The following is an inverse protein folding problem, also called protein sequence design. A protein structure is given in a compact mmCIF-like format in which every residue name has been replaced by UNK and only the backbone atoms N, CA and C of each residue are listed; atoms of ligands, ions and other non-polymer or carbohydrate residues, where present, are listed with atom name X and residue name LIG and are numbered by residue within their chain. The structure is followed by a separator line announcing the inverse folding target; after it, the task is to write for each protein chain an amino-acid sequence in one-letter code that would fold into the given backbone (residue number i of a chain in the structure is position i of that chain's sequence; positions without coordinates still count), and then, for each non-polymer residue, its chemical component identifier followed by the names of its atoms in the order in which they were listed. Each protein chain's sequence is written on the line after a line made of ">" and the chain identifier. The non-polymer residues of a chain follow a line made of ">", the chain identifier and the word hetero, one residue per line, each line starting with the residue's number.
data_IF_920179568942
#
_entry.id   IF_920179568942
#
_cell.length_a   1.000
_cell.length_b   1.000
_cell.length_c   1.000
_cell.angle_alpha   90.00
_cell.angle_beta   90.00
_cell.angle_gamma   90.00
#
_symmetry.space_group_name_H-M   'P 1'
#
loop_
_entity.id
_entity.type
_entity.pdbx_description
1 polymer ?
#
# COMPACT_ATOMS: atom_id res chain seq x y z
N UNK A 1 27.95 72.71 28.66
CA UNK A 1 28.03 71.08 29.06
C UNK A 1 26.76 70.34 28.33
N UNK A 2 26.65 69.58 27.17
CA UNK A 2 25.20 68.53 26.89
C UNK A 2 26.08 67.32 26.05
N UNK A 3 25.84 66.41 27.07
CA UNK A 3 26.07 65.01 26.81
C UNK A 3 25.11 64.15 26.20
N UNK A 4 25.32 64.14 24.54
CA UNK A 4 24.49 63.38 24.09
C UNK A 4 24.62 61.76 23.93
N UNK A 5 24.01 61.15 24.85
CA UNK A 5 24.10 59.78 24.99
C UNK A 5 23.17 59.02 23.44
N UNK A 6 23.75 58.64 22.68
CA UNK A 6 23.15 57.18 21.85
C UNK A 6 23.16 56.51 22.19
N UNK A 7 21.81 55.77 22.62
CA UNK A 7 21.51 54.50 22.75
C UNK A 7 21.82 53.61 21.80
N UNK A 8 22.07 52.25 22.18
CA UNK A 8 22.87 51.05 21.26
C UNK A 8 21.63 50.23 20.98
N UNK A 9 20.07 50.31 20.74
CA UNK A 9 19.18 49.39 20.88
C UNK A 9 18.69 49.39 19.39
N UNK A 10 19.37 49.60 18.42
CA UNK A 10 18.51 49.28 17.45
C UNK A 10 19.02 48.41 16.30
N UNK A 11 20.32 48.05 16.67
CA UNK A 11 20.87 46.56 15.95
C UNK A 11 20.91 45.30 16.33
N UNK A 12 19.55 44.99 17.28
CA UNK A 12 19.31 43.64 17.59
C UNK A 12 17.85 43.22 16.86
N UNK A 13 17.55 43.97 16.27
CA UNK A 13 16.00 43.39 15.64
C UNK A 13 15.92 43.16 14.44
N UNK A 14 17.00 43.41 13.91
CA UNK A 14 16.94 42.95 12.32
C UNK A 14 17.63 41.47 12.31
N UNK A 15 18.92 41.34 13.20
CA UNK A 15 19.30 39.96 12.98
C UNK A 15 18.25 38.60 13.09
N UNK A 16 17.28 39.05 14.31
CA UNK A 16 16.06 38.02 14.41
C UNK A 16 15.25 37.42 13.07
N UNK A 17 14.95 38.19 12.25
CA UNK A 17 13.97 37.84 11.01
C UNK A 17 14.76 37.25 9.62
N UNK A 18 15.98 37.10 9.79
CA UNK A 18 16.55 35.83 9.13
C UNK A 18 16.63 34.39 8.94
N UNK A 19 16.39 34.40 10.22
CA UNK A 19 16.49 32.96 11.05
C UNK A 19 15.19 32.34 10.73
N UNK A 20 13.95 32.72 10.73
CA UNK A 20 12.63 31.85 10.56
C UNK A 20 12.62 31.28 8.89
N UNK A 21 13.27 31.30 8.70
CA UNK A 21 12.75 31.08 6.64
C UNK A 21 13.28 29.51 6.76
N UNK A 22 14.35 28.61 7.48
CA UNK A 22 14.76 27.89 7.04
C UNK A 22 13.86 26.57 7.24
N UNK A 23 13.03 26.57 7.96
CA UNK A 23 12.41 25.24 8.79
C UNK A 23 11.23 24.54 7.43
N UNK A 24 10.81 25.69 6.90
CA UNK A 24 9.97 25.12 5.61
C UNK A 24 10.45 24.30 4.26
N UNK A 25 11.78 24.18 4.43
CA UNK A 25 12.07 23.34 3.24
C UNK A 25 12.44 21.65 3.34
N UNK A 26 12.82 21.47 4.79
CA UNK A 26 12.46 20.09 4.77
C UNK A 26 11.51 19.61 4.84
N UNK A 27 10.43 20.29 5.21
CA UNK A 27 8.68 19.21 5.12
C UNK A 27 8.42 18.78 3.83
N UNK A 28 9.00 19.15 2.66
CA UNK A 28 8.50 18.85 1.59
C UNK A 28 8.96 17.55 1.30
N UNK A 29 9.79 16.92 2.02
CA UNK A 29 10.61 15.71 1.71
C UNK A 29 9.76 14.73 1.68
N UNK A 30 8.93 15.00 2.58
CA UNK A 30 8.10 13.23 2.95
C UNK A 30 6.43 13.16 2.07
N UNK A 31 6.54 13.64 1.23
CA UNK A 31 5.76 14.01 0.10
C UNK A 31 5.97 12.39 -0.61
N UNK A 32 5.09 11.26 -0.08
CA UNK A 32 4.86 10.10 -0.44
C UNK A 32 4.53 10.11 -1.84
N UNK A 33 4.92 10.21 -2.93
CA UNK A 33 4.05 10.22 -4.63
C UNK A 33 2.70 9.11 -4.28
N UNK A 34 1.64 10.13 -4.41
CA UNK A 34 0.59 9.51 -4.17
C UNK A 34 0.49 8.20 -5.74
N UNK A 35 0.47 7.44 -5.34
CA UNK A 35 0.24 6.19 -6.18
C UNK A 35 -0.77 6.57 -7.08
N UNK A 36 -0.81 6.59 -7.92
CA UNK A 36 -1.47 6.75 -9.53
C UNK A 36 -2.51 5.78 -9.46
N UNK A 37 -3.55 6.23 -8.91
CA UNK A 37 -4.41 4.77 -8.91
C UNK A 37 -4.09 3.89 -10.39
N UNK A 38 -4.08 4.28 -11.57
CA UNK A 38 -4.03 3.40 -12.75
C UNK A 38 -3.03 2.82 -13.07
N UNK A 39 -2.14 2.77 -11.68
CA UNK A 39 -1.07 1.84 -11.55
C UNK A 39 -1.53 0.70 -10.65
N UNK A 40 -2.26 0.99 -10.18
CA UNK A 40 -2.70 -0.59 -8.67
C UNK A 40 -2.76 -1.52 -9.47
N UNK A 41 -3.73 -1.79 -11.29
CA UNK A 41 -3.36 -3.69 -11.82
C UNK A 41 -2.30 -3.69 -11.87
N UNK A 42 -1.51 -3.14 -12.17
CA UNK A 42 0.24 -3.40 -12.37
C UNK A 42 0.88 -4.30 -11.19
N UNK A 43 0.51 -3.38 -9.86
CA UNK A 43 1.42 -3.45 -8.79
C UNK A 43 0.57 -4.54 -7.76
N UNK A 44 -0.88 -5.13 -8.31
CA UNK A 44 -1.40 -6.29 -7.86
C UNK A 44 -1.18 -7.57 -8.81
N UNK A 45 -0.91 -7.19 -10.25
CA UNK A 45 -0.55 -8.28 -10.95
C UNK A 45 0.94 -8.87 -10.68
N UNK A 46 2.12 -8.17 -10.44
CA UNK A 46 3.04 -8.27 -9.73
C UNK A 46 2.86 -8.85 -8.14
N UNK A 47 2.55 -8.31 -7.39
CA UNK A 47 2.11 -9.00 -5.97
C UNK A 47 1.88 -10.29 -6.17
N UNK A 48 0.46 -10.93 -6.98
CA UNK A 48 -0.06 -12.38 -7.04
C UNK A 48 1.10 -13.08 -7.58
N UNK A 49 1.88 -12.83 -8.83
CA UNK A 49 2.33 -13.35 -9.71
C UNK A 49 3.73 -13.96 -8.95
N UNK A 50 4.23 -12.73 -7.47
CA UNK A 50 5.17 -13.60 -6.48
C UNK A 50 4.61 -14.51 -5.39
N UNK A 51 3.03 -14.33 -4.97
CA UNK A 51 2.97 -14.96 -4.04
C UNK A 51 2.31 -16.66 -4.65
N UNK A 52 1.61 -16.81 -5.73
CA UNK A 52 0.85 -17.17 -6.36
C UNK A 52 2.06 -18.61 -6.11
N UNK A 53 2.87 -18.96 -6.80
CA UNK A 53 3.61 -19.93 -6.96
C UNK A 53 4.27 -20.61 -5.54
N UNK A 54 4.51 -19.55 -4.74
CA UNK A 54 4.78 -19.55 -3.40
C UNK A 54 3.58 -20.50 -2.77
N UNK A 55 2.49 -20.08 -2.98
CA UNK A 55 1.12 -20.38 -2.37
C UNK A 55 1.04 -22.28 -2.42
N UNK A 56 1.07 -22.10 -4.67
CA UNK A 56 1.02 -23.57 -4.68
C UNK A 56 2.17 -24.46 -4.03
N UNK A 57 3.42 -23.84 -4.19
CA UNK A 57 4.45 -24.79 -3.17
C UNK A 57 3.96 -25.37 -1.43
N UNK A 58 3.43 -24.18 -1.29
CA UNK A 58 3.41 -24.72 0.02
C UNK A 58 2.11 -25.45 0.37
N UNK A 59 1.08 -25.48 -0.73
CA UNK A 59 -0.24 -26.65 -0.83
C UNK A 59 0.47 -28.09 -1.01
N UNK A 60 1.43 -28.21 -1.92
CA UNK A 60 2.20 -29.33 -2.07
C UNK A 60 2.70 -29.97 -0.67
N UNK A 61 3.55 -28.86 -0.52
CA UNK A 61 4.58 -29.51 0.75
C UNK A 61 3.25 -29.57 2.09
N UNK A 62 2.55 -29.31 2.19
CA UNK A 62 0.97 -29.39 3.34
C UNK A 62 1.49 -28.45 4.38
N UNK A 63 2.32 -26.95 3.95
CA UNK A 63 2.82 -26.38 4.78
C UNK A 63 1.73 -24.91 5.73
N UNK A 64 1.30 -25.34 6.65
CA UNK A 64 0.28 -24.63 7.00
C UNK A 64 1.12 -23.11 7.26
N UNK A 65 2.13 -23.21 8.26
CA UNK A 65 2.39 -21.77 8.60
C UNK A 65 3.17 -21.34 7.47
N UNK A 66 3.17 -21.10 6.01
CA UNK A 66 3.11 -20.08 5.45
C UNK A 66 2.41 -19.52 5.42
N UNK A 67 1.25 -19.41 5.47
CA UNK A 67 0.00 -18.83 4.99
C UNK A 67 -0.18 -17.70 6.35
N UNK A 68 0.55 -17.97 7.46
CA UNK A 68 0.59 -16.88 8.70
C UNK A 68 1.54 -15.83 8.29
N UNK A 69 2.15 -16.08 7.20
CA UNK A 69 3.54 -15.50 6.77
C UNK A 69 2.49 -14.42 4.95
N UNK A 70 2.12 -15.24 4.46
CA UNK A 70 1.26 -14.79 3.31
C UNK A 70 0.16 -13.77 3.75
N UNK A 71 -0.84 -13.93 4.89
CA UNK A 71 -1.66 -12.86 5.66
C UNK A 71 -0.91 -11.63 5.86
N UNK A 72 0.46 -11.23 6.48
CA UNK A 72 0.88 -10.49 6.71
C UNK A 72 1.53 -9.53 5.50
N UNK A 73 1.65 -10.38 4.56
CA UNK A 73 1.70 -9.78 3.08
C UNK A 73 0.96 -9.17 2.49
N UNK A 74 -0.15 -9.64 2.66
CA UNK A 74 -1.94 -9.05 2.03
C UNK A 74 -1.97 -7.73 2.71
N UNK A 75 -1.54 -8.24 4.28
CA UNK A 75 -1.90 -6.72 4.96
C UNK A 75 -1.22 -5.67 4.70
N UNK A 76 0.16 -5.61 4.51
CA UNK A 76 0.87 -4.69 4.00
C UNK A 76 0.53 -4.47 2.89
N UNK A 77 0.63 -4.96 1.91
CA UNK A 77 -0.16 -4.79 0.25
C UNK A 77 -1.09 -3.92 0.42
N UNK A 78 -2.26 -4.52 1.28
CA UNK A 78 -3.21 -3.32 1.18
C UNK A 78 -3.64 -1.91 2.16
N UNK A 79 -2.91 -2.05 3.26
CA UNK A 79 -2.38 -1.10 3.61
C UNK A 79 -2.23 0.15 2.72
N UNK A 80 -0.96 -0.20 1.95
CA UNK A 80 0.00 0.52 0.81
C UNK A 80 -0.77 1.11 -0.13
N UNK A 81 -2.07 0.64 -0.35
CA UNK A 81 -3.24 0.94 -1.47
C UNK A 81 -4.46 1.38 -0.51
N UNK A 82 -4.00 1.45 0.58
CA UNK A 82 -5.11 2.11 1.74
C UNK A 82 -6.61 1.33 1.55
N UNK A 83 -6.85 0.04 1.02
CA UNK A 83 -8.14 -0.91 1.12
C UNK A 83 -8.27 -1.76 2.05
N UNK A 84 -7.14 -1.92 2.63
CA UNK A 84 -7.40 -3.23 4.03
C UNK A 84 -8.37 -2.76 5.34
N UNK A 85 -8.62 -1.01 5.54
CA UNK A 85 -9.16 -0.86 6.36
C UNK A 85 -10.74 -0.14 6.33
N UNK A 86 -10.26 0.42 5.25
CA UNK A 86 -11.52 1.56 5.00
C UNK A 86 -11.28 1.00 3.09
N UNK A 87 -12.57 1.50 2.57
CA UNK A 87 -12.75 1.26 0.96
C UNK A 87 -11.90 2.54 0.23
N UNK A 88 -10.88 2.24 -0.53
CA UNK A 88 -10.34 2.88 -1.25
C UNK A 88 -11.49 3.33 -2.48
N UNK A 89 -11.80 4.47 -2.53
CA UNK A 89 -12.77 4.96 -3.80
C UNK A 89 -11.78 4.77 -5.33
N UNK A 90 -10.77 5.03 -5.01
CA UNK A 90 -10.03 5.44 -6.41
C UNK A 90 -9.40 4.24 -6.91
N UNK A 91 -10.17 3.09 -6.06
CA UNK A 91 -9.60 1.56 -6.69
C UNK A 91 -10.90 0.73 -7.39
N UNK A 92 -11.99 1.57 -7.00
CA UNK A 92 -13.07 1.20 -7.39
C UNK A 92 -13.30 0.72 -8.62
N UNK A 93 -12.75 1.41 -9.63
CA UNK A 93 -12.10 0.55 -11.05
C UNK A 93 -11.80 -0.20 -11.39
N UNK A 94 -11.46 -1.21 -10.02
CA UNK A 94 -10.30 -2.27 -10.44
C UNK A 94 -10.81 -2.67 -8.90
N UNK A 95 -12.23 -3.68 -8.79
CA UNK A 95 -12.82 -4.77 -8.27
C UNK A 95 -12.47 -6.06 -7.78
N UNK A 96 -11.86 -6.15 -9.21
CA UNK A 96 -11.29 -7.77 -9.53
C UNK A 96 -9.92 -7.95 -8.84
N UNK A 97 -8.76 -6.61 -8.78
CA UNK A 97 -7.53 -6.78 -8.23
C UNK A 97 -7.63 -6.41 -6.83
N UNK A 98 -8.25 -5.91 -5.92
CA UNK A 98 -8.57 -5.95 -4.59
C UNK A 98 -9.45 -7.46 -4.18
N UNK A 99 -10.45 -7.98 -5.25
CA UNK A 99 -10.63 -9.04 -4.85
C UNK A 99 -9.86 -9.96 -4.80
N UNK A 100 -9.05 -10.40 -6.04
CA UNK A 100 -7.89 -11.12 -6.19
C UNK A 100 -6.95 -11.03 -4.69
N UNK A 101 -6.06 -9.85 -4.81
CA UNK A 101 -5.66 -10.00 -3.46
C UNK A 101 -6.06 -10.50 -2.01
N UNK A 102 -7.22 -10.15 -1.76
CA UNK A 102 -7.43 -10.40 -0.50
C UNK A 102 -8.14 -11.91 -0.19
N UNK A 103 -8.95 -12.06 -1.42
CA UNK A 103 -9.08 -13.62 -1.43
C UNK A 103 -8.29 -14.64 -1.43
N UNK A 104 -6.75 -14.60 -2.04
CA UNK A 104 -5.61 -15.06 -2.09
C UNK A 104 -5.13 -16.08 -1.02
N UNK A 105 -4.80 -15.64 0.18
CA UNK A 105 -4.46 -16.83 1.53
C UNK A 105 -5.96 -17.46 1.71
N UNK A 106 -7.09 -17.26 1.12
CA UNK A 106 -8.29 -17.69 1.78
C UNK A 106 -8.26 -18.86 1.14
N UNK A 107 -7.98 -18.69 -0.53
CA UNK A 107 -8.08 -19.38 -1.44
C UNK A 107 -7.36 -20.57 -1.00
N UNK A 108 -6.00 -20.15 -0.84
CA UNK A 108 -4.98 -21.41 -0.89
C UNK A 108 -4.89 -22.17 0.63
N UNK A 109 -5.68 -21.48 2.03
CA UNK A 109 -5.77 -22.33 3.42
C UNK A 109 -6.88 -23.09 2.53
N UNK A 110 -8.29 -22.88 1.82
CA UNK A 110 -9.53 -23.78 1.32
C UNK A 110 -8.93 -25.08 0.44
N UNK A 111 -7.68 -24.59 -0.28
CA UNK A 111 -7.22 -25.41 -1.65
C UNK A 111 -6.07 -26.27 -0.70
N UNK A 112 -5.83 -26.51 0.21
CA UNK A 112 -4.50 -27.03 1.70
C UNK A 112 -5.55 -27.93 2.52
N UNK A 113 -6.73 -27.11 3.05
CA UNK A 113 -7.43 -27.76 4.25
C UNK A 113 -8.96 -27.69 3.80
N UNK A 114 -9.48 -28.38 2.79
CA UNK A 114 -11.28 -28.11 2.33
C UNK A 114 -11.81 -28.78 3.56
N UNK A 115 -13.19 -27.66 4.02
CA UNK A 115 -13.91 -27.08 4.88
C UNK A 115 -15.45 -26.80 4.46
N UNK A 116 -16.43 -27.29 5.25
CA UNK A 116 -17.17 -26.77 5.32
C UNK A 116 -17.68 -25.49 4.83
N UNK A 117 -16.67 -24.40 5.49
CA UNK A 117 -16.26 -23.08 5.65
C UNK A 117 -15.87 -22.71 4.40
N UNK A 118 -14.87 -23.21 3.33
CA UNK A 118 -14.76 -22.80 2.13
C UNK A 118 -16.07 -22.47 1.44
N UNK A 119 -16.28 -21.18 0.98
CA UNK A 119 -17.06 -20.92 -0.04
C UNK A 119 -17.18 -21.63 -1.03
N UNK A 120 -18.53 -22.04 -1.78
CA UNK A 120 -18.56 -23.04 -2.85
C UNK A 120 -18.35 -21.80 -3.92
N UNK A 121 -17.33 -22.31 -5.17
CA UNK A 121 -17.01 -21.42 -6.19
C UNK A 121 -15.80 -20.17 -6.12
N UNK A 122 -15.61 -20.49 -4.77
CA UNK A 122 -14.49 -19.39 -4.48
C UNK A 122 -13.20 -19.42 -4.96
N UNK A 123 -12.65 -20.39 -5.66
CA UNK A 123 -11.57 -20.71 -5.92
C UNK A 123 -11.76 -20.55 -7.57
N UNK A 124 -13.02 -20.62 -8.39
CA UNK A 124 -13.17 -20.40 -9.61
C UNK A 124 -13.18 -18.51 -9.84
N UNK A 125 -13.68 -17.83 -8.67
CA UNK A 125 -14.02 -16.47 -9.02
C UNK A 125 -12.65 -15.73 -8.69
N UNK A 126 -11.91 -16.60 -7.82
CA UNK A 126 -10.84 -16.15 -7.07
C UNK A 126 -9.98 -16.28 -8.87
N UNK A 127 -9.80 -17.65 -9.60
CA UNK A 127 -9.42 -17.34 -11.16
C UNK A 127 -9.83 -16.48 -11.87
N UNK A 128 -10.55 -16.46 -11.80
CA UNK A 128 -11.37 -14.90 -12.74
C UNK A 128 -11.10 -13.69 -12.53
N UNK A 129 -10.90 -13.60 -11.07
CA UNK A 129 -10.64 -11.98 -10.30
C UNK A 129 -8.82 -11.77 -11.13
N UNK A 130 -8.07 -13.21 -10.65
CA UNK A 130 -6.52 -13.13 -11.38
C UNK A 130 -6.37 -12.66 -12.40
N UNK A 131 -7.10 -13.20 -13.35
CA UNK A 131 -7.27 -13.16 -14.93
C UNK A 131 -7.74 -11.85 -15.45
N UNK A 132 -8.82 -11.13 -15.02
CA UNK A 132 -9.09 -10.17 -14.98
C UNK A 132 -7.80 -8.35 -14.89
N UNK A 133 -7.87 -8.93 -13.54
CA UNK A 133 -6.79 -8.02 -12.98
C UNK A 133 -5.58 -7.95 -13.86
N UNK A 134 -4.79 -9.44 -14.70
CA UNK A 134 -4.02 -9.04 -15.47
C UNK A 134 -4.67 -8.17 -16.66
N UNK A 135 -5.50 -8.91 -17.25
CA UNK A 135 -6.28 -7.95 -18.54
C UNK A 135 -6.29 -6.36 -18.30
N UNK A 136 -6.88 -6.09 -17.01
CA UNK A 136 -6.39 -4.42 -16.64
C UNK A 136 -4.89 -4.13 -16.66
N UNK A 137 -4.09 -4.63 -16.28
CA UNK A 137 -2.55 -4.29 -16.06
C UNK A 137 -2.08 -4.61 -17.48
N UNK A 138 -2.49 -5.35 -18.56
CA UNK A 138 -2.12 -5.27 -20.07
C UNK A 138 -2.56 -4.06 -20.74
N UNK A 139 -3.47 -3.58 -19.88
CA UNK A 139 -3.73 -2.55 -21.07
C UNK A 139 -3.19 -0.38 -20.39
N UNK A 140 -1.97 -1.10 -19.17
CA UNK A 140 -1.55 0.27 -18.77
C UNK A 140 -0.11 0.08 -19.66
#
# INVERSE_FOLDING_TARGET
>A
MHLHRTSPRSALTSALRALAALPLVLAASLATAQQEPSSFPLDSVGYLNEELPRMEAAIAAKDRSFFHGAMVRTVQFSERWGFKVKANPDLAAYPMCTSAVMDYVVVGMCRLTPSDECEPGLASRFDANVQRCREAAAKK
#
